data_IF_035128943639
#
_entry.id   IF_035128943639
#
_cell.length_a   1.000
_cell.length_b   1.000
_cell.length_c   1.000
_cell.angle_alpha   90.00
_cell.angle_beta   90.00
_cell.angle_gamma   90.00
#
_symmetry.space_group_name_H-M   'P 1'
#
loop_
_entity.id
_entity.type
_entity.pdbx_description
1 polymer ?
#
# COMPACT_ATOMS: atom_id res chain seq x y z
N UNK A 1 -1.46 14.23 -15.38
CA UNK A 1 -1.66 13.08 -14.83
C UNK A 1 -0.04 12.55 -13.77
N UNK A 2 -0.62 11.74 -12.91
CA UNK A 2 0.20 11.10 -12.37
C UNK A 2 0.82 9.58 -12.48
N UNK A 3 1.96 9.29 -12.89
CA UNK A 3 2.46 8.19 -12.48
C UNK A 3 2.99 6.75 -11.29
N UNK A 4 2.14 6.06 -11.01
CA UNK A 4 2.12 5.74 -9.31
C UNK A 4 2.95 4.39 -9.72
N UNK A 5 3.48 3.63 -9.43
CA UNK A 5 3.92 2.58 -9.07
C UNK A 5 3.06 1.04 -8.58
N UNK A 6 2.80 -0.29 -8.94
CA UNK A 6 1.96 -0.69 -8.14
C UNK A 6 2.42 -0.82 -6.65
N UNK A 7 1.90 -1.14 -5.79
CA UNK A 7 2.18 -0.87 -4.16
C UNK A 7 1.38 -2.24 -3.22
N UNK A 8 1.71 -2.66 -2.29
CA UNK A 8 0.57 -3.61 -1.60
C UNK A 8 0.39 -2.73 -0.38
N UNK A 9 -0.33 -2.92 -0.10
CA UNK A 9 -0.68 -1.60 1.22
C UNK A 9 -0.24 -0.19 1.20
N UNK A 10 -0.06 0.38 0.06
CA UNK A 10 0.61 1.36 -0.04
C UNK A 10 0.59 2.45 1.10
N UNK A 11 1.71 3.27 1.41
CA UNK A 11 1.55 4.57 2.29
C UNK A 11 0.31 5.53 2.14
N UNK A 12 -0.41 6.38 3.01
CA UNK A 12 -0.97 7.45 3.19
C UNK A 12 -0.68 8.51 1.94
N UNK A 13 1.00 9.00 1.58
CA UNK A 13 0.93 9.25 0.74
C UNK A 13 0.34 9.33 -0.59
N UNK A 14 0.52 7.61 -1.24
CA UNK A 14 0.00 7.45 -2.34
C UNK A 14 -1.22 7.17 -2.50
N UNK A 15 -2.24 7.02 -1.00
CA UNK A 15 -3.48 7.54 -1.73
C UNK A 15 -4.03 8.58 -1.62
N UNK A 16 -3.66 9.73 -0.71
CA UNK A 16 -3.35 11.40 -1.60
C UNK A 16 -3.55 11.29 -3.19
N UNK A 17 -2.59 11.26 -3.55
CA UNK A 17 -2.13 11.32 -4.73
C UNK A 17 -3.33 10.80 -5.89
N UNK A 18 -3.97 9.46 -5.02
CA UNK A 18 -4.68 8.47 -5.81
C UNK A 18 -6.36 8.84 -5.79
N UNK A 19 -6.67 9.78 -4.95
CA UNK A 19 -7.70 10.18 -4.78
C UNK A 19 -7.96 11.23 -5.51
N UNK A 20 -6.39 12.04 -5.27
CA UNK A 20 -6.88 13.73 -5.88
C UNK A 20 -6.68 13.93 -7.68
N UNK A 21 -5.74 13.15 -8.01
CA UNK A 21 -5.33 13.39 -8.92
C UNK A 21 -5.85 12.60 -10.40
N UNK A 22 -5.63 12.86 -11.41
CA UNK A 22 -5.60 11.72 -12.55
C UNK A 22 -3.90 11.11 -12.30
N UNK A 23 -4.72 9.50 -12.17
CA UNK A 23 -3.37 8.30 -11.85
C UNK A 23 -3.41 7.63 -12.86
N UNK A 24 -1.75 6.97 -13.13
CA UNK A 24 -1.97 5.57 -13.87
C UNK A 24 -0.92 4.75 -13.08
N UNK A 25 -1.30 3.69 -12.71
CA UNK A 25 -0.72 2.40 -12.42
C UNK A 25 0.37 1.97 -13.00
N UNK A 26 2.04 1.97 -13.09
CA UNK A 26 2.62 1.27 -14.23
C UNK A 26 2.79 0.22 -13.80
N UNK A 27 2.76 -0.93 -14.64
CA UNK A 27 2.49 -2.19 -13.97
C UNK A 27 3.74 -3.23 -15.81
N UNK A 28 3.73 -2.27 -16.55
CA UNK A 28 5.41 -2.74 -17.32
C UNK A 28 6.49 -2.29 -17.10
N UNK A 29 6.39 -2.15 -15.98
CA UNK A 29 8.07 -1.85 -15.80
C UNK A 29 8.61 -2.81 -15.05
N UNK A 30 10.30 -2.83 -15.06
CA UNK A 30 10.83 -4.41 -14.41
C UNK A 30 10.76 -3.81 -12.82
N UNK A 31 10.34 -5.02 -12.15
CA UNK A 31 10.18 -5.23 -10.85
C UNK A 31 11.60 -4.65 -10.57
N UNK A 32 11.37 -4.09 -9.12
CA UNK A 32 13.04 -3.92 -8.50
C UNK A 32 12.36 -4.35 -7.10
N UNK A 33 13.69 -5.43 -6.38
CA UNK A 33 13.95 -5.66 -4.93
C UNK A 33 13.73 -3.80 -4.04
N UNK A 34 12.81 -4.03 -3.23
CA UNK A 34 12.99 -2.94 -1.83
C UNK A 34 12.57 -2.31 -2.21
N UNK A 35 11.29 -2.54 -2.79
CA UNK A 35 9.95 -1.30 -2.99
C UNK A 35 8.62 -2.03 -2.70
N UNK A 36 7.73 -0.85 -2.55
CA UNK A 36 6.30 -0.78 -2.40
C UNK A 36 5.53 -1.97 -2.54
N UNK A 37 6.34 -2.46 -3.93
CA UNK A 37 5.52 -3.41 -4.71
C UNK A 37 4.86 -4.78 -3.98
N UNK A 38 5.89 -5.79 -3.40
CA UNK A 38 5.63 -6.52 -2.26
C UNK A 38 5.92 -6.12 -0.88
N UNK A 39 5.79 -4.85 -0.10
CA UNK A 39 6.21 -4.58 1.06
C UNK A 39 5.51 -3.43 1.20
N UNK A 40 4.63 -3.78 2.94
CA UNK A 40 4.17 -2.74 3.56
C UNK A 40 5.19 -2.23 5.00
N UNK A 41 4.73 -0.92 5.79
CA UNK A 41 5.26 -0.79 6.95
C UNK A 41 3.83 -0.73 8.12
N UNK A 42 3.83 -1.21 8.92
CA UNK A 42 3.05 -0.68 9.84
C UNK A 42 3.41 -0.80 11.40
N UNK A 43 2.90 -0.27 11.89
CA UNK A 43 3.23 0.00 13.48
C UNK A 43 3.01 -1.11 14.60
N UNK A 44 3.63 -1.78 15.28
CA UNK A 44 3.70 -2.64 16.04
C UNK A 44 4.27 -2.55 17.26
N UNK A 45 3.84 -3.27 18.26
CA UNK A 45 4.46 -2.78 20.12
C UNK A 45 5.78 -2.79 19.74
N UNK A 46 6.61 -3.74 18.56
CA UNK A 46 7.96 -3.74 18.75
C UNK A 46 8.98 -2.23 18.06
N UNK A 47 7.94 -1.31 17.44
CA UNK A 47 8.24 -0.50 16.77
C UNK A 47 7.68 -0.92 14.88
N UNK A 48 8.37 0.10 14.07
CA UNK A 48 8.06 0.05 12.68
C UNK A 48 8.18 -1.73 12.38
N UNK A 49 7.44 -2.73 11.90
CA UNK A 49 7.76 -3.57 11.34
C UNK A 49 7.16 -4.29 9.32
N UNK A 50 7.86 -4.55 8.75
CA UNK A 50 8.16 -4.67 7.42
C UNK A 50 7.37 -5.95 6.84
N UNK A 51 6.07 -5.98 6.85
CA UNK A 51 5.42 -7.29 5.91
C UNK A 51 5.97 -7.15 4.60
N UNK A 52 6.11 -8.28 4.19
CA UNK A 52 7.05 -8.93 2.66
C UNK A 52 6.34 -10.03 2.19
N UNK A 53 5.46 -9.22 1.04
CA UNK A 53 4.78 -10.32 0.22
C UNK A 53 5.97 -11.41 -0.45
N UNK A 54 6.16 -12.60 -0.14
CA UNK A 54 7.38 -13.13 -0.90
C UNK A 54 7.14 -13.98 -2.21
N UNK A 55 8.20 -13.53 -3.14
CA UNK A 55 7.62 -13.61 -4.69
C UNK A 55 8.35 -14.47 -5.49
N UNK A 56 8.32 -15.32 -6.47
CA UNK A 56 9.33 -16.49 -6.95
C UNK A 56 10.49 -16.00 -7.51
N UNK A 57 11.46 -16.35 -7.84
CA UNK A 57 12.82 -15.84 -8.35
C UNK A 57 12.24 -15.87 -10.09
N UNK A 58 11.94 -14.23 -10.81
CA UNK A 58 12.15 -14.62 -11.97
C UNK A 58 13.56 -14.88 -12.62
N UNK A 59 13.43 -15.20 -13.82
CA UNK A 59 14.50 -15.02 -14.76
C UNK A 59 14.53 -13.95 -15.42
N UNK A 60 15.68 -12.81 -15.18
CA UNK A 60 16.08 -11.82 -15.44
C UNK A 60 15.39 -10.61 -15.14
N UNK A 61 14.81 -10.19 -16.27
CA UNK A 61 14.01 -8.88 -16.00
C UNK A 61 12.58 -8.58 -16.00
N UNK A 62 11.64 -9.61 -15.08
CA UNK A 62 11.00 -9.33 -14.60
C UNK A 62 10.14 -8.50 -14.79
N UNK A 63 8.63 -8.24 -15.43
CA UNK A 63 7.53 -7.27 -15.34
C UNK A 63 7.04 -7.32 -13.99
N UNK A 64 6.48 -6.09 -13.77
CA UNK A 64 5.77 -5.77 -12.49
C UNK A 64 4.67 -6.90 -12.33
N UNK A 65 3.60 -6.77 -13.75
CA UNK A 65 2.20 -7.11 -13.86
C UNK A 65 2.29 -9.13 -13.95
N UNK A 66 3.86 -9.11 -13.98
CA UNK A 66 4.36 -10.96 -14.25
C UNK A 66 4.58 -11.36 -13.11
N UNK A 67 5.03 -10.49 -12.22
CA UNK A 67 5.18 -11.22 -10.55
C UNK A 67 4.44 -12.27 -9.89
N UNK A 68 5.37 -13.15 -9.52
CA UNK A 68 4.15 -14.75 -9.23
C UNK A 68 4.70 -14.56 -7.83
N UNK A 69 3.73 -14.39 -6.83
CA UNK A 69 3.67 -15.10 -5.08
C UNK A 69 4.16 -15.95 -5.11
N UNK A 70 5.16 -16.35 -4.07
CA UNK A 70 5.73 -17.87 -4.10
C UNK A 70 4.93 -18.43 -2.76
N UNK A 71 4.76 -19.38 -3.43
CA UNK A 71 3.75 -20.35 -2.04
C UNK A 71 4.36 -21.46 -1.34
N UNK A 72 5.63 -21.35 -1.06
CA UNK A 72 6.14 -21.97 -0.38
C UNK A 72 5.79 -21.68 1.68
N UNK A 73 5.18 -20.60 1.20
CA UNK A 73 5.62 -19.95 2.83
C UNK A 73 3.90 -19.46 2.96
N UNK A 74 3.24 -19.74 4.30
CA UNK A 74 1.84 -19.01 4.54
C UNK A 74 2.23 -17.62 4.99
N UNK A 75 2.46 -17.06 4.00
CA UNK A 75 2.65 -15.60 4.07
C UNK A 75 1.47 -14.74 4.75
N UNK A 76 0.21 -15.27 3.69
CA UNK A 76 -1.38 -14.08 3.87
C UNK A 76 -1.86 -14.65 5.64
N UNK A 77 -1.52 -15.73 6.17
CA UNK A 77 -1.71 -15.67 7.71
C UNK A 77 -1.08 -15.18 8.47
N UNK A 78 0.21 -15.13 8.16
CA UNK A 78 1.17 -14.48 8.72
C UNK A 78 1.15 -12.80 8.76
N UNK A 79 1.00 -12.77 7.70
CA UNK A 79 0.63 -11.14 6.98
C UNK A 79 -0.82 -10.45 8.35
N UNK A 80 -1.80 -11.58 8.01
CA UNK A 80 -3.01 -11.01 9.03
C UNK A 80 -3.01 -11.24 9.87
N UNK A 81 -2.07 -12.03 10.66
CA UNK A 81 -1.49 -12.06 12.35
C UNK A 81 -0.96 -11.09 12.78
N UNK A 82 -0.14 -10.61 11.86
CA UNK A 82 1.10 -9.45 12.19
C UNK A 82 -0.35 -7.76 12.11
N UNK A 83 -1.43 -8.03 11.28
CA UNK A 83 -1.86 -7.00 11.28
C UNK A 83 -2.86 -6.57 12.57
N UNK A 84 -4.01 -8.08 12.60
CA UNK A 84 -5.11 -7.93 13.86
C UNK A 84 -4.18 -7.75 14.87
N UNK A 85 -2.66 -8.83 15.42
CA UNK A 85 -1.80 -8.11 16.88
C UNK A 85 -1.53 -6.61 17.01
N UNK A 86 -1.37 -5.87 15.67
CA UNK A 86 -0.94 -4.54 15.70
C UNK A 86 -2.02 -3.79 15.85
N UNK A 87 -3.52 -4.40 15.55
CA UNK A 87 -4.50 -3.30 15.34
C UNK A 87 -5.35 -4.13 15.82
N UNK A 88 -5.71 -4.82 16.17
CA UNK A 88 -6.70 -5.30 17.25
C UNK A 88 -6.98 -4.24 18.30
N UNK A 89 -6.07 -3.27 19.08
CA UNK A 89 -6.55 -2.45 20.02
C UNK A 89 -6.78 -1.00 19.38
N UNK A 90 -6.89 -0.90 18.01
CA UNK A 90 -7.46 0.23 17.55
C UNK A 90 -8.78 0.74 17.59
N UNK A 91 -9.45 1.73 17.46
CA UNK A 91 -10.81 1.74 17.28
C UNK A 91 -11.54 1.29 16.47
N UNK A 92 -11.05 0.85 14.99
CA UNK A 92 -11.81 0.30 14.13
C UNK A 92 -11.83 -0.81 13.45
N UNK A 93 -10.28 -1.60 14.08
CA UNK A 93 -10.22 -2.80 13.58
C UNK A 93 -11.08 -3.70 13.25
N UNK A 94 -11.87 -4.06 14.57
CA UNK A 94 -12.55 -5.17 14.78
C UNK A 94 -14.03 -5.09 13.38
N UNK A 95 -14.36 -3.60 13.28
CA UNK A 95 -15.36 -2.95 11.82
C UNK A 95 -14.74 -3.50 10.89
N UNK A 96 -13.46 -3.63 10.64
CA UNK A 96 -12.94 -3.35 8.78
C UNK A 96 -12.37 -5.44 8.90
N UNK A 97 -12.24 -6.14 9.96
CA UNK A 97 -11.62 -7.48 9.86
C UNK A 97 -12.13 -8.40 8.98
N UNK A 98 -13.15 -8.47 9.13
CA UNK A 98 -14.16 -9.26 8.21
C UNK A 98 -14.21 -9.17 6.80
N UNK A 99 -13.78 -7.42 6.34
CA UNK A 99 -13.29 -7.11 4.86
C UNK A 99 -12.63 -7.40 4.16
N UNK A 100 -11.42 -7.40 4.78
CA UNK A 100 -10.19 -8.09 4.45
C UNK A 100 -9.60 -9.50 4.75
N UNK A 101 -9.80 -10.48 5.48
CA UNK A 101 -9.82 -11.52 6.11
C UNK A 101 -10.37 -12.35 4.73
N UNK A 102 -10.63 -12.46 3.78
CA UNK A 102 -11.33 -13.20 2.59
C UNK A 102 -10.20 -12.98 1.54
N UNK A 103 -9.40 -11.66 1.52
CA UNK A 103 -8.13 -11.97 0.50
C UNK A 103 -7.02 -12.35 0.71
N UNK A 104 -6.53 -12.64 2.45
CA UNK A 104 -5.62 -13.55 2.79
C UNK A 104 -5.94 -14.36 3.20
N UNK A 105 -7.06 -14.84 2.47
CA UNK A 105 -7.91 -16.52 2.50
C UNK A 105 -7.45 -16.97 1.26
N UNK A 106 -8.02 -16.10 0.34
CA UNK A 106 -7.67 -16.47 -1.03
C UNK A 106 -6.10 -16.77 -1.96
N UNK A 107 -6.53 -17.63 -2.91
CA UNK A 107 -5.30 -17.99 -3.36
C UNK A 107 -4.77 -17.22 -4.18
N UNK A 108 -3.59 -16.34 -4.42
CA UNK A 108 -3.26 -14.92 -5.38
C UNK A 108 -1.88 -15.83 -6.29
N UNK A 109 -1.80 -16.09 -7.65
CA UNK A 109 -0.77 -16.78 -8.54
C UNK A 109 -0.17 -15.00 -8.45
N UNK A 110 -0.76 -14.24 -8.86
CA UNK A 110 0.53 -13.15 -9.62
C UNK A 110 0.02 -11.79 -8.66
N UNK A 111 0.96 -11.07 -8.21
CA UNK A 111 1.53 -9.93 -7.21
C UNK A 111 0.27 -8.60 -7.70
N UNK A 112 0.25 -8.57 -8.80
CA UNK A 112 -0.70 -7.69 -9.23
C UNK A 112 -2.41 -7.77 -8.87
N UNK A 113 -2.44 -9.47 -9.43
CA UNK A 113 -4.00 -9.32 -8.58
C UNK A 113 -4.21 -8.76 -7.05
N UNK A 114 -3.74 -9.55 -6.50
CA UNK A 114 -3.79 -9.55 -4.94
C UNK A 114 -3.96 -7.97 -4.27
N UNK A 115 -2.53 -6.96 -5.38
CA UNK A 115 -2.96 -5.86 -4.64
C UNK A 115 -3.59 -4.90 -5.20
N UNK A 116 -4.16 -5.19 -6.67
CA UNK A 116 -5.88 -4.64 -6.92
C UNK A 116 -6.70 -4.74 -6.15
N UNK A 117 -7.04 -6.32 -6.22
CA UNK A 117 -7.85 -6.16 -5.20
C UNK A 117 -8.20 -6.07 -3.47
N UNK A 118 -6.68 -5.74 -2.99
CA UNK A 118 -6.66 -5.41 -1.70
C UNK A 118 -6.76 -3.00 -1.72
N UNK A 119 -6.18 -2.91 -2.86
CA UNK A 119 -6.54 -1.29 -3.27
C UNK A 119 -7.84 -1.30 -3.14
N UNK A 120 -8.67 -1.37 -4.21
CA UNK A 120 -10.06 -1.60 -4.01
C UNK A 120 -10.70 -1.90 -3.17
N UNK A 121 -10.34 -2.73 -2.48
CA UNK A 121 -10.84 -3.26 -0.99
C UNK A 121 -10.84 -1.78 -0.14
N UNK A 122 -9.41 -1.47 -0.16
CA UNK A 122 -9.64 -0.06 0.91
C UNK A 122 -9.81 0.79 0.58
N UNK A 123 -10.13 1.31 -1.01
CA UNK A 123 -10.60 2.43 -1.73
C UNK A 123 -12.24 2.30 -1.03
N UNK A 124 -12.72 1.30 -1.34
CA UNK A 124 -14.20 0.55 -1.23
C UNK A 124 -14.36 1.00 0.71
N UNK A 125 -13.51 0.85 1.83
CA UNK A 125 -13.62 0.96 3.23
C UNK A 125 -13.19 2.20 3.40
N UNK A 126 -12.50 3.28 2.67
CA UNK A 126 -12.28 4.89 2.80
C UNK A 126 -13.73 5.70 1.87
N UNK A 127 -14.77 4.91 1.78
CA UNK A 127 -15.52 5.25 0.41
C UNK A 127 -15.68 6.21 -0.80
N UNK A 128 -14.33 5.71 -1.17
CA UNK A 128 -13.64 6.13 -2.66
C UNK A 128 -14.10 5.21 -3.67
N UNK A 129 -15.16 4.54 -3.69
CA UNK A 129 -15.23 3.17 -4.44
C UNK A 129 -15.73 3.64 -6.20
N UNK A 130 -15.74 4.66 -5.93
CA UNK A 130 -15.88 5.35 -7.33
C UNK A 130 -14.73 5.81 -8.51
N UNK A 131 -13.77 5.59 -7.81
CA UNK A 131 -11.95 5.44 -8.56
C UNK A 131 -11.67 4.42 -9.18
N UNK A 132 -11.83 4.44 -10.47
CA UNK A 132 -10.85 3.40 -11.41
C UNK A 132 -9.76 3.36 -11.30
N UNK A 133 -9.36 2.16 -10.99
CA UNK A 133 -7.72 2.06 -10.92
C UNK A 133 -7.61 1.76 -12.38
N UNK A 134 -6.67 3.23 -13.09
CA UNK A 134 -6.22 2.89 -14.01
C UNK A 134 -4.40 2.52 -14.45
N UNK A 135 -4.45 1.19 -15.13
CA UNK A 135 -2.97 0.29 -14.96
C UNK A 135 -2.56 1.42 -16.80
N UNK A 136 -1.01 1.17 -16.57
CA UNK A 136 -0.64 1.17 -17.92
C UNK A 136 -0.65 0.32 -18.99
N UNK A 137 -0.71 0.58 -20.50
CA UNK A 137 -1.09 -0.39 -21.15
C UNK A 137 0.37 -0.73 -21.85
N UNK A 138 1.86 -0.29 -21.67
CA UNK A 138 2.92 -0.37 -22.07
C UNK A 138 3.84 0.45 -20.93
N UNK A 139 5.29 0.31 -21.08
CA UNK A 139 6.12 1.06 -20.33
C UNK A 139 6.44 2.48 -20.63
N UNK A 140 6.13 3.01 -19.59
CA UNK A 140 6.25 5.10 -19.76
C UNK A 140 7.83 5.38 -19.33
N UNK A 141 8.08 5.42 -20.37
CA UNK A 141 10.12 6.30 -20.20
C UNK A 141 9.90 7.33 -19.71
N UNK A 142 9.32 8.08 -20.50
CA UNK A 142 8.84 9.77 -19.72
C UNK A 142 7.63 9.90 -20.12
N UNK A 143 7.37 10.49 -18.48
CA UNK A 143 5.74 11.05 -18.57
C UNK A 143 5.55 12.13 -19.34
N UNK A 144 6.02 12.93 -19.64
CA UNK A 144 6.04 13.78 -20.73
C UNK A 144 5.90 15.27 -19.48
N UNK A 145 5.69 16.36 -20.24
CA UNK A 145 5.84 17.51 -19.80
C UNK A 145 4.13 17.79 -19.49
N UNK A 146 4.17 18.43 -18.18
CA UNK A 146 3.07 18.85 -17.23
C UNK A 146 2.73 17.40 -16.49
N UNK A 147 3.13 16.29 -16.47
CA UNK A 147 2.75 14.92 -15.38
C UNK A 147 3.95 14.80 -14.15
N UNK A 148 3.44 14.25 -13.57
CA UNK A 148 4.62 13.54 -12.38
C UNK A 148 5.09 12.24 -12.70
N UNK A 149 6.22 12.08 -12.30
CA UNK A 149 6.47 10.16 -11.96
C UNK A 149 6.93 10.14 -10.54
N UNK A 150 5.74 9.55 -9.87
CA UNK A 150 6.13 9.04 -8.78
C UNK A 150 6.71 7.96 -8.39
N UNK A 151 6.83 6.40 -9.19
CA UNK A 151 7.62 5.31 -8.99
C UNK A 151 8.58 5.40 -8.43
N UNK A 152 9.60 6.16 -8.32
CA UNK A 152 11.06 6.66 -7.51
C UNK A 152 10.97 6.20 -6.22
N UNK A 153 9.51 7.54 -5.86
CA UNK A 153 9.19 8.15 -4.22
C UNK A 153 8.81 6.82 -3.21
N UNK A 154 8.30 6.04 -4.22
CA UNK A 154 7.63 4.61 -3.64
C UNK A 154 8.44 3.63 -3.41
N UNK A 155 10.02 3.58 -2.76
CA UNK A 155 10.63 2.66 -2.54
C UNK A 155 11.49 2.80 -1.10
N UNK A 156 12.09 1.55 -0.65
CA UNK A 156 12.32 1.59 0.49
C UNK A 156 13.53 2.48 0.89
N UNK A 157 14.25 3.17 0.04
CA UNK A 157 15.71 3.96 0.12
C UNK A 157 15.05 5.34 -0.44
N UNK A 158 13.86 5.58 -0.89
CA UNK A 158 13.28 7.17 -1.06
C UNK A 158 13.13 7.97 0.04
N UNK A 159 13.68 8.95 -0.08
CA UNK A 159 13.60 10.15 0.83
C UNK A 159 12.49 11.16 0.72
N UNK A 160 11.30 10.56 -0.11
CA UNK A 160 10.71 11.20 -0.19
C UNK A 160 10.78 12.74 -0.06
N UNK A 161 10.45 13.17 -1.33
CA UNK A 161 10.95 14.38 -1.81
C UNK A 161 9.83 14.95 -2.21
N UNK A 162 8.99 14.14 -2.56
CA UNK A 162 7.47 14.96 -3.58
C UNK A 162 6.16 14.73 -2.24
N UNK A 163 6.84 13.86 -0.48
CA UNK A 163 5.53 13.97 -0.05
C UNK A 163 4.75 14.78 0.30
N UNK A 164 3.60 15.13 0.56
CA UNK A 164 2.37 16.28 0.36
C UNK A 164 2.93 16.37 2.11
N UNK A 165 2.72 17.48 2.39
CA UNK A 165 2.63 17.65 4.26
C UNK A 165 1.71 17.56 4.81
N UNK A 166 0.65 16.77 4.41
CA UNK A 166 -0.80 15.77 4.88
C UNK A 166 -0.07 14.81 5.61
N UNK A 167 0.95 14.31 5.04
CA UNK A 167 1.04 12.74 5.80
C UNK A 167 2.18 13.09 7.20
N UNK A 168 2.55 13.94 7.67
CA UNK A 168 2.52 14.99 8.78
C UNK A 168 1.94 15.40 9.51
N UNK A 169 0.53 15.12 9.42
CA UNK A 169 -0.60 15.55 10.18
C UNK A 169 -1.05 14.51 11.27
N UNK A 170 -0.64 14.72 12.72
CA UNK A 170 -0.47 13.65 13.26
C UNK A 170 -2.25 12.99 13.34
N UNK A 171 -2.05 11.74 13.62
CA UNK A 171 -3.86 11.07 13.64
C UNK A 171 -3.63 10.16 15.58
N UNK A 172 -4.54 9.68 15.89
CA UNK A 172 -3.83 8.50 17.16
C UNK A 172 -3.32 7.56 16.35
N UNK A 173 -2.51 6.73 17.04
CA UNK A 173 -1.58 5.73 16.41
C UNK A 173 -1.64 4.78 17.88
N UNK A 174 -2.19 3.34 17.76
CA UNK A 174 -2.26 2.50 18.91
C UNK A 174 -0.69 2.29 19.84
N UNK A 175 0.51 2.76 19.01
CA UNK A 175 1.65 2.47 20.01
C UNK A 175 2.67 4.15 20.21
N UNK A 176 1.57 4.76 19.88
CA UNK A 176 2.20 6.14 19.44
C UNK A 176 2.59 6.77 20.94
N UNK A 177 2.13 6.05 22.05
CA UNK A 177 2.13 6.32 23.38
C UNK A 177 3.61 6.39 23.53
N UNK A 178 4.47 4.61 22.79
CA UNK A 178 5.57 4.49 23.04
C UNK A 178 6.39 4.81 22.07
N UNK A 179 6.44 5.35 20.90
CA UNK A 179 6.98 5.45 19.67
C UNK A 179 6.82 6.96 19.30
N UNK A 180 6.11 7.93 19.86
CA UNK A 180 5.36 9.12 19.08
C UNK A 180 4.65 8.58 17.64
N UNK A 181 4.52 9.57 17.28
CA UNK A 181 3.77 9.61 15.78
C UNK A 181 4.86 8.92 14.91
N UNK A 182 4.16 8.02 13.93
CA UNK A 182 4.72 7.99 12.85
C UNK A 182 4.29 8.08 11.21
N UNK A 183 4.89 8.99 10.75
CA UNK A 183 4.57 9.26 9.65
C UNK A 183 4.28 8.29 8.22
N UNK A 184 3.38 8.62 7.36
CA UNK A 184 3.18 7.55 6.74
C UNK A 184 3.43 6.19 6.31
N UNK A 185 2.93 5.84 7.40
CA UNK A 185 2.65 4.15 7.40
C UNK A 185 1.64 3.91 6.27
N UNK A 186 1.44 2.46 6.13
CA UNK A 186 0.66 1.54 5.37
C UNK A 186 -0.68 2.39 5.83
N UNK A 187 -1.80 2.48 4.84
CA UNK A 187 -3.07 3.10 4.73
C UNK A 187 -3.79 2.48 5.39
N UNK A 188 -3.33 1.21 6.21
CA UNK A 188 -4.44 -0.28 6.98
C UNK A 188 -4.23 1.00 7.66
N UNK A 189 -2.92 1.38 8.78
CA UNK A 189 -2.47 2.02 10.01
C UNK A 189 -3.84 3.46 9.54
N UNK A 190 -3.75 4.24 9.05
CA UNK A 190 -4.83 5.30 9.18
C UNK A 190 -6.43 4.60 9.44
N UNK A 191 -6.61 4.33 8.60
CA UNK A 191 -7.93 3.30 8.23
C UNK A 191 -8.15 2.30 9.52
N UNK A 192 -7.30 1.50 9.83
CA UNK A 192 -8.12 1.22 11.66
C UNK A 192 -8.50 2.19 12.69
N UNK A 193 -7.45 3.20 12.78
CA UNK A 193 -7.59 4.20 13.88
C UNK A 193 -8.72 5.12 13.66
N UNK A 194 -8.78 5.50 12.12
CA UNK A 194 -9.86 6.22 11.84
C UNK A 194 -10.90 6.58 10.90
N UNK A 195 -11.19 5.26 10.42
CA UNK A 195 -11.63 4.73 9.68
C UNK A 195 -12.63 5.91 8.64
N UNK A 196 -13.90 6.66 9.00
CA UNK A 196 -14.37 7.97 7.45
C UNK A 196 -14.03 8.83 7.75
N UNK A 197 -13.06 9.09 9.36
CA UNK A 197 -12.06 10.57 9.33
C UNK A 197 -10.44 10.43 8.47
N UNK A 198 -10.42 9.36 7.97
CA UNK A 198 -9.19 9.27 7.48
C UNK A 198 -9.42 10.07 6.56
N UNK A 199 -10.33 10.65 5.61
CA UNK A 199 -10.68 11.56 4.79
C UNK A 199 -10.04 12.85 5.03
N UNK A 200 -9.97 13.34 6.44
CA UNK A 200 -8.96 14.57 6.78
C UNK A 200 -7.65 14.25 7.01
N UNK A 201 -7.11 13.08 6.92
CA UNK A 201 -5.97 13.10 6.54
C UNK A 201 -5.24 12.71 5.13
N UNK A 202 -6.22 12.34 4.31
CA UNK A 202 -5.85 12.16 3.02
C UNK A 202 -6.09 13.47 2.29
N UNK A 203 -6.87 14.77 2.28
CA UNK A 203 -7.22 15.73 1.92
C UNK A 203 -6.00 16.93 1.91
#
# INVERSE_FOLDING_TARGET
MILLPLCYAAPIAYYHYLIHHDCQIEVYGTYRKQTYANRCYIATANGIETLTIPIEKGEGKTLVKDIRIASHTDWQTMHYRAIESAYSSSAFFEYFADEFLPLYSARYKFLIDFNLDLQQKILQCLNYQDINLSLSTHYTKDVGEGNIDLRQEFSAKSHFKLLPDIVNKPYYQVFSYKYGFKPNLSILDLLFNTAHEARIYLR
#
